data_IF_296634790509
#
_entry.id   IF_296634790509
#
_cell.length_a   1.000
_cell.length_b   1.000
_cell.length_c   1.000
_cell.angle_alpha   90.00
_cell.angle_beta   90.00
_cell.angle_gamma   90.00
#
_symmetry.space_group_name_H-M   'P 1'
#
loop_
_entity.id
_entity.type
_entity.pdbx_description
1 polymer ?
#
# COMPACT_ATOMS: atom_id res chain seq x y z
N UNK A 1 -4.07 -11.15 -5.70
CA UNK A 1 -4.17 -10.12 -4.37
C UNK A 1 -4.72 -8.81 -5.60
N UNK A 2 -5.52 -8.11 -4.77
CA UNK A 2 -6.07 -6.98 -5.40
C UNK A 2 -5.00 -5.04 -5.54
N UNK A 3 -5.84 -4.44 -6.45
CA UNK A 3 -4.55 -3.24 -6.11
C UNK A 3 -4.62 -2.24 -4.59
N UNK A 4 -6.09 -2.46 -4.32
CA UNK A 4 -6.25 -1.86 -2.45
C UNK A 4 -5.12 -2.65 -1.69
N UNK A 5 -5.30 -3.87 -1.90
CA UNK A 5 -4.32 -4.90 -0.92
C UNK A 5 -2.83 -4.76 -1.55
N UNK A 6 -2.31 -4.81 -2.52
CA UNK A 6 -0.86 -4.28 -2.99
C UNK A 6 -0.47 -3.18 -2.59
N UNK A 7 -1.42 -1.41 -2.56
CA UNK A 7 -1.17 -0.29 -2.19
C UNK A 7 -1.08 -0.56 -0.66
N UNK A 8 -1.54 -1.51 0.47
CA UNK A 8 -1.24 -1.34 1.65
C UNK A 8 0.06 -2.10 1.87
N UNK A 9 0.09 -3.08 1.30
CA UNK A 9 1.82 -3.82 1.20
C UNK A 9 2.80 -3.11 0.62
N UNK A 10 2.41 -2.35 0.32
CA UNK A 10 3.78 -1.04 -0.80
C UNK A 10 3.66 -0.50 0.51
N UNK A 11 3.27 0.54 1.22
CA UNK A 11 3.12 1.42 2.26
C UNK A 11 4.25 0.80 3.24
N UNK A 12 3.44 -0.13 3.96
CA UNK A 12 4.57 -0.86 4.74
C UNK A 12 5.89 -1.76 4.69
N UNK A 13 6.02 -2.07 3.69
CA UNK A 13 7.64 -2.41 2.55
C UNK A 13 8.15 -0.44 2.70
N UNK A 14 7.64 0.45 2.36
CA UNK A 14 8.39 1.53 2.62
C UNK A 14 8.61 2.42 3.56
N UNK A 15 7.64 2.11 4.81
CA UNK A 15 7.52 2.98 5.81
C UNK A 15 8.03 2.11 7.02
N UNK A 16 7.25 0.53 6.90
CA UNK A 16 7.69 0.01 8.32
C UNK A 16 6.21 -0.08 8.91
N UNK A 17 6.56 -0.69 10.21
CA UNK A 17 5.31 -0.57 11.05
C UNK A 17 4.51 1.09 11.19
N UNK A 18 3.43 0.60 10.86
CA UNK A 18 2.13 1.72 10.70
C UNK A 18 1.23 1.34 11.59
N UNK A 19 -0.18 2.33 11.99
CA UNK A 19 -0.89 2.20 12.47
C UNK A 19 -2.15 2.35 11.56
N UNK A 20 -3.07 2.03 11.63
CA UNK A 20 -4.40 2.02 10.43
C UNK A 20 -4.63 3.77 10.12
N UNK A 21 -4.82 4.20 11.21
CA UNK A 21 -4.23 6.01 10.43
C UNK A 21 -3.64 6.32 9.63
N UNK A 22 -2.25 6.08 9.90
CA UNK A 22 -0.80 6.34 9.18
C UNK A 22 -1.39 5.67 8.13
N UNK A 23 -2.15 4.37 7.94
CA UNK A 23 -1.87 3.35 6.80
C UNK A 23 -3.21 4.31 5.58
N UNK A 24 -4.20 4.78 6.36
CA UNK A 24 -5.42 5.36 5.95
C UNK A 24 -4.77 6.24 4.81
N UNK A 25 -3.94 7.30 5.71
CA UNK A 25 -3.79 8.54 4.68
C UNK A 25 -2.52 8.03 3.85
N UNK A 26 -1.90 7.44 3.81
CA UNK A 26 -0.60 7.22 2.92
C UNK A 26 -1.35 6.44 1.80
N UNK A 27 -2.30 5.78 2.02
CA UNK A 27 -2.71 4.56 1.07
C UNK A 27 -3.67 4.95 0.57
N UNK A 28 -4.53 6.22 0.91
CA UNK A 28 -5.06 7.14 0.50
C UNK A 28 -6.62 6.15 0.64
N UNK A 29 -6.89 5.30 1.72
CA UNK A 29 -7.98 4.36 1.51
C UNK A 29 -8.82 4.69 3.14
N UNK A 30 -10.27 4.74 2.75
CA UNK A 30 -11.10 5.18 4.15
C UNK A 30 -10.88 3.70 5.47
N UNK A 31 -10.50 4.22 6.40
CA UNK A 31 -10.78 3.43 7.16
C UNK A 31 -11.47 2.30 7.28
N UNK A 32 -12.86 2.23 7.28
CA UNK A 32 -13.85 1.11 7.08
C UNK A 32 -13.06 0.19 5.49
N UNK A 33 -12.87 0.72 4.32
CA UNK A 33 -12.24 0.07 3.47
C UNK A 33 -10.95 -0.85 3.84
N UNK A 34 -10.20 0.13 4.58
CA UNK A 34 -8.89 -0.46 5.55
C UNK A 34 -8.93 -1.59 6.18
N UNK A 35 -9.79 -1.65 7.30
CA UNK A 35 -10.26 -2.36 7.84
C UNK A 35 -10.34 -4.42 7.19
N UNK A 36 -10.98 -3.78 6.07
CA UNK A 36 -11.57 -5.18 5.22
C UNK A 36 -10.07 -5.69 4.42
N UNK A 37 -9.48 -4.57 4.13
CA UNK A 37 -8.34 -5.02 3.71
C UNK A 37 -7.29 -5.57 4.35
N UNK A 38 -7.18 -4.88 5.76
CA UNK A 38 -6.02 -5.61 6.59
C UNK A 38 -6.88 -7.11 7.10
N UNK A 39 -7.98 -7.53 7.29
CA UNK A 39 -8.55 -8.57 7.56
C UNK A 39 -8.28 -9.43 6.76
N UNK A 40 -7.99 -9.26 5.48
CA UNK A 40 -7.99 -9.99 4.69
C UNK A 40 -6.05 -10.91 4.32
N UNK A 41 -5.34 -9.73 4.87
CA UNK A 41 -4.22 -9.33 4.58
C UNK A 41 -3.73 -10.67 5.80
N UNK A 42 -4.37 -10.21 6.80
CA UNK A 42 -4.02 -11.19 8.39
C UNK A 42 -4.28 -12.42 7.99
N UNK A 43 -5.66 -12.94 7.19
CA UNK A 43 -5.71 -14.42 7.01
C UNK A 43 -4.98 -14.91 6.00
N UNK A 44 -4.44 -13.92 5.11
CA UNK A 44 -3.47 -14.37 4.49
C UNK A 44 -2.12 -14.84 4.60
N UNK A 45 -1.15 -14.26 5.79
CA UNK A 45 -0.46 -13.97 6.45
C UNK A 45 0.47 -13.34 6.03
N UNK A 46 0.34 -12.22 5.14
CA UNK A 46 1.04 -10.75 4.63
C UNK A 46 1.26 -9.80 5.71
N UNK A 47 0.55 -9.47 6.33
CA UNK A 47 0.72 -9.36 7.57
C UNK A 47 0.39 -9.73 8.59
N UNK A 48 1.37 -8.79 9.44
CA UNK A 48 0.69 -9.32 11.52
C UNK A 48 0.27 -8.09 12.04
N UNK A 49 -0.35 -7.89 13.34
CA UNK A 49 -0.48 -6.77 13.77
C UNK A 49 -0.62 -7.25 15.89
N UNK A 50 -0.11 -6.14 15.81
CA UNK A 50 -0.20 -6.09 17.56
C UNK A 50 -1.15 -4.87 18.06
N UNK A 51 -1.57 -5.30 18.73
CA UNK A 51 -2.36 -4.16 19.98
C UNK A 51 -1.62 -3.60 21.10
N UNK A 52 -1.23 -2.22 20.86
CA UNK A 52 -0.64 -1.04 21.74
C UNK A 52 -1.52 -1.51 23.05
N UNK A 53 -0.68 -2.19 24.32
CA UNK A 53 -1.26 -2.65 25.74
C UNK A 53 -1.83 -1.88 26.47
N UNK A 54 -1.37 -0.23 26.28
CA UNK A 54 -1.83 0.92 26.84
C UNK A 54 -3.14 1.85 26.24
N UNK A 55 -3.30 1.60 24.73
CA UNK A 55 -4.08 2.09 23.91
C UNK A 55 -4.95 1.07 23.18
N UNK A 56 -5.66 0.17 23.03
CA UNK A 56 -6.23 -0.97 22.33
C UNK A 56 -6.94 -0.38 20.98
N UNK A 57 -7.07 1.40 20.79
CA UNK A 57 -7.47 1.53 19.44
C UNK A 57 -5.96 1.57 18.96
N UNK A 58 -4.61 1.48 19.20
CA UNK A 58 -3.55 1.53 18.07
C UNK A 58 -3.47 0.28 17.91
N UNK A 59 -3.53 -0.42 16.59
CA UNK A 59 -3.26 -1.50 16.37
C UNK A 59 -1.88 -1.29 14.94
N UNK A 60 -0.84 -1.61 15.73
CA UNK A 60 0.22 -1.33 14.58
C UNK A 60 0.83 -3.00 13.76
N UNK A 61 0.43 -2.51 12.56
CA UNK A 61 0.42 -3.52 11.44
C UNK A 61 1.65 -3.76 10.49
N UNK A 62 2.35 -4.66 10.79
CA UNK A 62 3.55 -5.02 10.08
C UNK A 62 3.51 -6.28 9.07
N UNK A 63 4.34 -5.72 8.02
CA UNK A 63 4.73 -6.81 6.86
C UNK A 63 5.02 -7.97 7.06
N UNK A 64 4.76 -9.17 6.76
CA UNK A 64 5.50 -10.50 7.25
C UNK A 64 6.64 -10.53 5.83
N UNK A 65 7.58 -11.25 5.81
CA UNK A 65 8.08 -11.99 4.66
C UNK A 65 7.62 -12.59 3.70
N UNK A 66 6.74 -13.13 3.90
CA UNK A 66 5.63 -13.60 2.85
C UNK A 66 4.90 -12.62 2.16
N UNK A 67 4.81 -10.94 2.61
CA UNK A 67 3.88 -9.90 2.48
C UNK A 67 5.10 -9.44 1.02
N UNK A 68 6.65 -9.16 2.07
CA UNK A 68 7.48 -8.66 1.35
C UNK A 68 7.95 -9.20 0.32
N UNK A 69 7.87 -10.53 0.15
CA UNK A 69 8.12 -11.57 -1.04
C UNK A 69 7.12 -11.10 -2.18
N UNK A 70 5.78 -10.84 -1.89
CA UNK A 70 4.80 -10.42 -2.80
C UNK A 70 5.28 -8.62 -3.26
N UNK A 71 5.73 -8.16 -2.85
CA UNK A 71 6.27 -6.69 -3.16
C UNK A 71 7.41 -6.66 -3.95
N UNK A 72 8.64 -7.43 -3.28
CA UNK A 72 9.70 -8.05 -4.59
C UNK A 72 9.65 -8.65 -5.54
N UNK A 73 8.61 -9.56 -5.78
CA UNK A 73 8.53 -10.17 -6.76
C UNK A 73 7.81 -9.31 -8.12
N UNK A 74 7.25 -8.33 -7.70
CA UNK A 74 6.06 -7.62 -8.52
C UNK A 74 7.09 -6.28 -8.60
N UNK A 75 7.57 -5.32 -7.57
CA UNK A 75 8.10 -4.26 -7.93
C UNK A 75 8.78 -4.06 -9.34
N UNK A 76 9.63 -5.07 -9.91
CA UNK A 76 10.53 -4.80 -10.88
C UNK A 76 9.49 -4.79 -12.24
N UNK A 77 8.30 -5.39 -11.95
CA UNK A 77 7.39 -5.17 -13.12
C UNK A 77 6.30 -3.71 -13.44
N UNK A 78 6.02 -3.46 -11.84
CA UNK A 78 5.30 -2.11 -12.18
C UNK A 78 6.42 -0.98 -12.20
N UNK A 79 7.64 -0.85 -11.82
CA UNK A 79 8.67 0.15 -12.56
C UNK A 79 9.07 0.39 -13.58
N UNK A 80 9.06 -1.23 -14.54
CA UNK A 80 9.13 -1.35 -15.85
C UNK A 80 7.62 -0.55 -16.50
N UNK A 81 6.98 -0.71 -15.66
CA UNK A 81 5.29 -0.19 -17.10
C UNK A 81 5.63 1.11 -16.45
N UNK A 82 5.81 1.68 -15.31
CA UNK A 82 6.17 3.40 -15.22
C UNK A 82 7.22 4.01 -16.09
N UNK A 83 8.37 3.39 -16.40
CA UNK A 83 9.24 3.78 -17.47
C UNK A 83 8.83 3.94 -18.43
N UNK A 84 7.77 2.98 -18.95
CA UNK A 84 7.06 2.62 -20.33
C UNK A 84 6.40 3.97 -20.92
N UNK A 85 5.87 3.97 -19.52
CA UNK A 85 4.71 5.14 -19.81
C UNK A 85 5.07 6.83 -20.01
N UNK A 86 6.36 6.71 -18.73
CA UNK A 86 7.20 7.84 -19.15
C UNK A 86 7.74 7.83 -20.40
N UNK A 87 8.19 6.84 -20.87
CA UNK A 87 8.58 7.02 -22.48
C UNK A 87 8.03 7.39 -23.50
N UNK A 88 6.87 7.00 -23.32
CA UNK A 88 5.56 7.03 -24.39
C UNK A 88 5.06 8.66 -24.04
N UNK A 89 4.61 9.25 -22.84
CA UNK A 89 4.13 10.22 -22.53
C UNK A 89 5.22 11.40 -22.38
N UNK A 90 6.55 11.27 -22.24
CA UNK A 90 7.72 12.38 -21.80
C UNK A 90 7.20 12.95 -20.65
N UNK A 91 8.08 12.92 -20.00
CA UNK A 91 8.08 13.60 -18.36
C UNK A 91 6.67 14.33 -18.04
N UNK A 92 7.06 15.15 -19.03
CA UNK A 92 5.70 16.33 -18.31
C UNK A 92 3.86 15.64 -18.28
N UNK A 93 3.77 14.97 -19.39
CA UNK A 93 2.67 14.65 -19.21
C UNK A 93 2.77 13.46 -18.69
N UNK A 94 3.69 12.51 -18.60
CA UNK A 94 3.31 11.64 -16.83
C UNK A 94 2.94 12.13 -15.82
N UNK A 95 3.81 13.76 -15.70
CA UNK A 95 3.55 13.85 -14.18
C UNK A 95 2.43 14.60 -14.10
N UNK A 96 1.37 14.96 -15.39
CA UNK A 96 0.37 15.56 -15.14
C UNK A 96 -0.90 14.21 -15.25
N UNK A 97 -0.49 13.25 -15.96
CA UNK A 97 -1.14 11.77 -15.95
C UNK A 97 -0.84 11.14 -14.26
N UNK A 98 0.06 11.61 -13.59
CA UNK A 98 -0.02 10.99 -11.96
C UNK A 98 -0.92 12.36 -11.36
N UNK A 99 -0.93 12.97 -11.31
CA UNK A 99 -1.57 14.31 -10.92
C UNK A 99 -3.20 13.98 -10.93
N UNK A 100 -3.58 13.86 -11.81
CA UNK A 100 -4.95 13.01 -12.62
C UNK A 100 -5.43 12.00 -11.79
N UNK A 101 -4.46 11.17 -12.09
CA UNK A 101 -4.72 9.26 -10.63
C UNK A 101 -4.73 10.20 -9.39
N UNK A 102 -4.25 10.82 -8.49
CA UNK A 102 -4.05 11.25 -7.26
C UNK A 102 -5.47 12.22 -6.96
N UNK A 103 -5.65 12.73 -7.92
CA UNK A 103 -7.15 13.70 -7.78
C UNK A 103 -8.29 12.83 -7.89
N UNK A 104 -8.30 11.91 -8.54
CA UNK A 104 -9.22 10.26 -8.66
C UNK A 104 -9.20 9.67 -7.55
N UNK A 105 -8.19 9.37 -6.61
CA UNK A 105 -8.25 8.98 -5.46
C UNK A 105 -8.42 9.80 -4.18
N UNK A 106 -8.53 10.74 -4.33
CA UNK A 106 -9.38 11.39 -3.16
C UNK A 106 -10.74 12.18 -3.16
#
# INVERSE_FOLDING_TARGET
ITEQQWRVLRVLSETGPQDLTQISNKASLLLPSLSRIIRKLLDGGLVVSSINSRDRRRQTVVITPEGQKIIDDNLPQATKIAEELQHHLGTERYEQLLDLLAALEN
#
